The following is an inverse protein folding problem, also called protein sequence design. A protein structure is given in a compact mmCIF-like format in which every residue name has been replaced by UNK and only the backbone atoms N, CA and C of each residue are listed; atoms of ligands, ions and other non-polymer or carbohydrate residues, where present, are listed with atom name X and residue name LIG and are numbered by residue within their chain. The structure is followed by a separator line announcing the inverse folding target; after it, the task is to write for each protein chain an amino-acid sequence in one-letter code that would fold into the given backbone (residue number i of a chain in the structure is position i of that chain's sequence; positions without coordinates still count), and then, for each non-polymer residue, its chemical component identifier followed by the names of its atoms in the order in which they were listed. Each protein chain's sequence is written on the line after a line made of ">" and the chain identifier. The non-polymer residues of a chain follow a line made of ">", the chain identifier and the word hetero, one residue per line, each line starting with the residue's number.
data_IF_275701211078
#
_entry.id   IF_275701211078
#
_cell.length_a   1.000
_cell.length_b   1.000
_cell.length_c   1.000
_cell.angle_alpha   90.00
_cell.angle_beta   90.00
_cell.angle_gamma   90.00
#
_symmetry.space_group_name_H-M   'P 1'
#
loop_
_entity.id
_entity.type
_entity.pdbx_description
1 polymer ?
#
# COMPACT_ATOMS: atom_id res chain seq x y z
N UNK A 1 -15.64 17.31 -8.27
CA UNK A 1 -14.46 17.25 -8.81
C UNK A 1 -13.45 17.31 -7.25
N UNK A 2 -13.17 15.67 -6.93
CA UNK A 2 -11.95 15.61 -5.96
C UNK A 2 -10.78 15.98 -6.71
N UNK A 3 -10.02 16.62 -5.25
CA UNK A 3 -8.80 16.86 -5.48
C UNK A 3 -8.12 16.35 -4.95
N UNK A 4 -6.49 16.13 -5.41
CA UNK A 4 -5.92 15.43 -4.83
C UNK A 4 -5.40 15.62 -3.09
N UNK A 5 -5.36 16.93 -2.84
CA UNK A 5 -5.81 17.16 -1.45
C UNK A 5 -6.88 15.66 -0.66
N UNK A 6 -7.91 16.39 -0.98
CA UNK A 6 -9.52 15.95 -0.47
C UNK A 6 -8.92 14.27 -0.76
N UNK A 7 -8.41 13.38 -1.86
CA UNK A 7 -8.40 12.06 -1.88
C UNK A 7 -7.46 11.67 -1.20
N UNK A 8 -5.98 12.26 -0.52
CA UNK A 8 -5.04 12.08 0.67
C UNK A 8 -5.30 12.21 1.85
N UNK A 9 -6.41 13.03 1.55
CA UNK A 9 -6.92 13.17 3.50
C UNK A 9 -8.29 11.73 3.51
N UNK A 10 -9.43 11.88 3.03
CA UNK A 10 -9.84 10.54 2.73
C UNK A 10 -8.89 9.28 3.12
N UNK A 11 -7.90 9.21 2.52
CA UNK A 11 -6.82 7.82 2.43
C UNK A 11 -6.45 7.95 4.05
N UNK A 12 -6.03 8.93 4.49
CA UNK A 12 -5.40 9.14 5.71
C UNK A 12 -6.26 8.86 6.67
N UNK A 13 -7.45 9.51 6.65
CA UNK A 13 -8.65 8.83 7.79
C UNK A 13 -8.97 7.53 7.77
N UNK A 14 -8.62 6.53 6.36
CA UNK A 14 -9.01 5.10 6.11
C UNK A 14 -8.37 4.66 6.82
N UNK A 15 -6.58 4.81 6.92
CA UNK A 15 -5.43 4.02 7.60
C UNK A 15 -5.10 4.60 8.57
N UNK A 16 -6.02 5.81 9.11
CA UNK A 16 -6.13 5.80 10.44
C UNK A 16 -7.38 4.76 11.80
N UNK A 17 -8.03 4.85 10.74
CA UNK A 17 -9.11 3.81 11.02
C UNK A 17 -8.62 2.38 11.21
N UNK A 18 -7.80 1.99 10.34
CA UNK A 18 -7.31 0.93 10.18
C UNK A 18 -6.34 0.86 11.61
N UNK A 19 -5.29 1.65 11.92
CA UNK A 19 -4.51 1.59 13.03
C UNK A 19 -5.45 1.58 14.28
N UNK A 20 -6.48 2.34 14.59
CA UNK A 20 -6.94 2.05 15.62
C UNK A 20 -7.85 0.52 15.92
N UNK A 21 -8.41 -0.14 14.56
CA UNK A 21 -8.52 -1.52 14.75
C UNK A 21 -7.40 -2.35 15.44
N UNK A 22 -6.10 -2.12 14.66
CA UNK A 22 -5.00 -2.59 15.67
C UNK A 22 -4.93 -2.70 16.49
N UNK A 23 -4.94 -0.98 17.31
CA UNK A 23 -4.50 -0.98 18.85
C UNK A 23 -5.64 -1.66 19.74
N UNK A 24 -6.75 -1.79 19.27
CA UNK A 24 -7.91 -2.14 19.23
C UNK A 24 -7.34 -3.99 19.71
N UNK A 25 -7.46 -4.23 18.98
CA UNK A 25 -6.76 -5.95 18.73
C UNK A 25 -5.85 -6.49 19.97
N UNK A 26 -4.72 -5.09 19.65
CA UNK A 26 -3.45 -5.85 20.88
C UNK A 26 -3.98 -5.30 21.91
N UNK A 27 -4.63 -4.52 22.13
CA UNK A 27 -5.78 -4.28 23.13
C UNK A 27 -6.73 -5.54 24.24
N UNK A 28 -7.17 -6.04 23.50
CA UNK A 28 -7.91 -7.12 23.49
C UNK A 28 -7.05 -8.32 23.95
N UNK A 29 -5.87 -8.68 23.22
CA UNK A 29 -4.66 -9.78 23.29
C UNK A 29 -4.32 -9.48 24.83
N UNK A 30 -3.93 -7.70 25.14
CA UNK A 30 -3.24 -8.11 26.53
C UNK A 30 -4.19 -8.20 27.36
N UNK A 31 -5.63 -8.00 27.40
CA UNK A 31 -6.49 -8.82 28.07
C UNK A 31 -6.80 -10.02 28.29
N UNK A 32 -6.35 -10.78 27.56
CA UNK A 32 -6.58 -12.23 27.19
C UNK A 32 -8.06 -12.65 26.89
N UNK A 33 -8.70 -11.76 25.89
CA UNK A 33 -9.49 -11.77 25.11
C UNK A 33 -9.43 -12.54 23.76
N UNK A 34 -8.76 -13.64 23.53
CA UNK A 34 -7.83 -13.98 22.55
C UNK A 34 -9.33 -14.18 21.20
N UNK A 35 -10.60 -14.59 21.55
CA UNK A 35 -11.29 -14.42 20.59
C UNK A 35 -12.49 -12.92 19.76
N UNK A 36 -11.94 -12.18 21.33
CA UNK A 36 -12.29 -10.72 20.42
C UNK A 36 -11.63 -10.04 19.41
N UNK A 37 -9.80 -10.54 20.14
CA UNK A 37 -9.15 -9.47 18.82
C UNK A 37 -9.22 -10.37 17.91
N UNK A 38 -9.23 -11.86 17.58
CA UNK A 38 -9.27 -12.72 16.39
C UNK A 38 -10.64 -11.68 15.29
N UNK A 39 -11.77 -11.75 16.18
CA UNK A 39 -12.81 -11.14 15.39
C UNK A 39 -11.94 -9.58 15.07
N UNK A 40 -12.02 -8.65 15.77
CA UNK A 40 -11.15 -7.59 15.23
C UNK A 40 -10.41 -7.80 14.04
N UNK A 41 -8.86 -8.75 14.08
CA UNK A 41 -7.87 -8.69 13.15
C UNK A 41 -9.01 -8.86 12.05
N UNK A 42 -9.81 -10.00 11.60
CA UNK A 42 -10.79 -10.38 10.68
C UNK A 42 -11.24 -9.11 9.90
N UNK A 43 -12.18 -8.40 10.81
CA UNK A 43 -12.79 -7.47 10.48
C UNK A 43 -11.50 -6.42 9.65
N UNK A 44 -10.39 -6.26 10.09
CA UNK A 44 -9.44 -5.28 9.80
C UNK A 44 -8.68 -6.29 8.47
N UNK A 45 -8.59 -7.78 8.26
CA UNK A 45 -8.19 -7.63 6.73
C UNK A 45 -9.17 -7.64 5.80
N UNK A 46 -10.46 -7.67 6.07
CA UNK A 46 -11.12 -7.36 5.05
C UNK A 46 -11.11 -6.07 4.60
N UNK A 47 -11.32 -5.24 5.82
CA UNK A 47 -10.83 -3.76 5.11
C UNK A 47 -9.68 -3.25 4.25
N UNK A 48 -8.51 -4.06 4.68
CA UNK A 48 -7.47 -3.69 4.06
C UNK A 48 -7.69 -4.55 2.63
N UNK A 49 -8.42 -5.71 2.46
CA UNK A 49 -8.11 -5.94 1.29
C UNK A 49 -9.77 -5.43 0.48
N UNK A 50 -10.27 -4.57 0.82
CA UNK A 50 -11.33 -3.82 0.11
C UNK A 50 -10.44 -2.58 0.37
N UNK A 51 -9.68 -2.15 0.73
CA UNK A 51 -8.85 -0.46 0.49
C UNK A 51 -8.11 -0.60 -0.79
N UNK A 52 -7.32 -2.02 -0.88
CA UNK A 52 -6.23 -2.05 -1.96
C UNK A 52 -6.65 -2.72 -3.18
N UNK A 53 -8.54 -2.67 -3.08
CA UNK A 53 -8.73 -3.40 -4.31
C UNK A 53 -8.28 -4.84 -4.49
N UNK A 54 -7.84 -5.10 -3.50
CA UNK A 54 -6.88 -6.81 -3.45
C UNK A 54 -8.13 -7.51 -3.76
N UNK A 55 -8.56 -8.76 -4.65
CA UNK A 55 -9.38 -9.82 -4.56
C UNK A 55 -8.86 -10.82 -4.36
N UNK A 56 -9.64 -11.85 -2.92
CA UNK A 56 -8.87 -12.99 -2.58
C UNK A 56 -9.25 -14.02 -3.85
N UNK A 57 -7.61 -13.81 -4.09
CA UNK A 57 -7.46 -14.76 -5.48
C UNK A 57 -7.08 -16.47 -4.76
N UNK A 58 -8.25 -17.50 -4.89
CA UNK A 58 -8.11 -18.54 -4.67
C UNK A 58 -6.56 -19.13 -5.58
N UNK A 59 -5.85 -19.46 -4.55
CA UNK A 59 -4.65 -20.25 -5.40
C UNK A 59 -5.02 -20.77 -6.52
N UNK A 60 -5.47 -20.84 -7.86
CA UNK A 60 -5.29 -21.20 -9.13
C UNK A 60 -3.89 -20.53 -9.65
N UNK A 61 -2.96 -21.75 -9.56
CA UNK A 61 -1.56 -20.83 -9.66
C UNK A 61 -1.97 -21.19 -11.52
N UNK A 62 -2.06 -19.95 -12.00
CA UNK A 62 -2.38 -19.31 -13.51
C UNK A 62 -0.62 -19.18 -13.64
N UNK A 63 0.23 -19.48 -14.27
CA UNK A 63 1.60 -19.06 -14.47
C UNK A 63 1.35 -18.10 -15.60
N UNK A 64 1.71 -16.68 -14.96
CA UNK A 64 1.45 -15.29 -15.40
C UNK A 64 2.54 -15.31 -16.18
N UNK A 65 2.43 -15.41 -17.91
CA UNK A 65 3.51 -15.03 -18.63
C UNK A 65 3.82 -13.72 -18.72
N UNK A 66 5.13 -13.49 -18.08
CA UNK A 66 5.98 -12.54 -17.85
C UNK A 66 5.91 -11.21 -19.13
N UNK A 67 5.24 -10.17 -18.91
CA UNK A 67 4.78 -9.32 -19.56
C UNK A 67 5.34 -7.77 -18.72
N UNK A 68 6.25 -7.04 -18.71
CA UNK A 68 6.68 -5.74 -17.82
C UNK A 68 7.11 -5.05 -19.26
N UNK A 69 6.09 -4.20 -19.75
CA UNK A 69 6.43 -3.01 -19.93
C UNK A 69 6.11 -1.78 -19.64
N UNK A 70 6.62 -1.73 -18.01
CA UNK A 70 6.88 -0.02 -18.06
C UNK A 70 7.32 0.80 -18.15
N UNK A 71 7.21 0.90 -19.61
CA UNK A 71 8.45 1.98 -20.24
C UNK A 71 8.83 3.18 -19.11
N UNK A 72 10.00 3.13 -18.33
CA UNK A 72 10.23 4.17 -17.77
C UNK A 72 10.63 4.94 -18.52
N UNK A 73 9.83 6.44 -18.15
CA UNK A 73 10.68 8.10 -18.58
C UNK A 73 11.82 7.79 -18.69
N UNK A 74 12.42 8.02 -20.24
CA UNK A 74 13.67 8.62 -20.22
C UNK A 74 14.68 9.67 -19.62
N UNK A 75 15.15 9.71 -18.52
CA UNK A 75 15.94 10.71 -18.09
C UNK A 75 16.88 11.04 -19.01
N UNK A 76 16.19 12.43 -19.13
CA UNK A 76 17.38 13.18 -20.14
C UNK A 76 18.97 12.88 -19.89
N UNK A 77 19.36 12.78 -20.57
CA UNK A 77 21.03 12.82 -20.19
C UNK A 77 21.46 14.14 -19.78
N UNK A 78 21.97 14.11 -18.56
CA UNK A 78 23.21 15.41 -18.18
C UNK A 78 23.92 15.58 -19.37
N UNK A 79 24.36 16.94 -19.82
CA UNK A 79 25.21 17.64 -20.22
C UNK A 79 26.75 17.27 -19.75
N UNK A 80 27.78 16.29 -20.32
CA UNK A 80 28.82 16.00 -19.86
C UNK A 80 29.48 16.96 -20.40
N UNK A 81 29.81 17.86 -18.99
CA UNK A 81 31.38 19.36 -18.78
C UNK A 81 32.18 18.79 -19.02
N UNK A 82 32.90 19.02 -20.05
CA UNK A 82 34.35 18.90 -20.57
C UNK A 82 34.70 20.44 -20.37
N UNK A 83 35.07 20.63 -19.27
CA UNK A 83 36.01 22.05 -18.70
C UNK A 83 37.62 21.23 -19.11
N UNK A 84 38.80 21.81 -19.04
CA UNK A 84 39.00 22.80 -20.22
C UNK A 84 40.77 22.50 -20.72
N UNK A 85 41.09 22.77 -21.42
CA UNK A 85 42.78 23.69 -21.79
C UNK A 85 43.57 22.84 -22.57
N UNK A 86 44.16 23.23 -23.50
CA UNK A 86 45.38 23.56 -24.22
C UNK A 86 46.53 22.09 -24.17
N UNK A 87 47.00 21.98 -25.26
CA UNK A 87 48.46 22.70 -25.40
C UNK A 87 48.36 22.63 -27.21
#
# INVERSE_FOLDING_TARGET
>A
MVTLGTAFEDLDNELESMLDMVAEALDLMDKDKKEEAMQVLADLEDAMLDFLDYEEVEDEVEEVEEKPEAKAPKKPAAPKKSAPKKK
#
